data_IF_707038613562
#
_entry.id   IF_707038613562
#
_cell.length_a   1.000
_cell.length_b   1.000
_cell.length_c   1.000
_cell.angle_alpha   90.00
_cell.angle_beta   90.00
_cell.angle_gamma   90.00
#
_symmetry.space_group_name_H-M   'P 1'
#
loop_
_entity.id
_entity.type
_entity.pdbx_description
1 polymer ?
#
# COMPACT_ATOMS: atom_id res chain seq x y z
N UNK A 1 -7.73 -5.96 18.31
CA UNK A 1 -8.47 -4.82 18.74
C UNK A 1 -8.22 -3.30 18.33
N UNK A 2 -9.12 -2.73 17.29
CA UNK A 2 -8.59 -1.89 16.50
C UNK A 2 -9.93 -1.39 16.09
N UNK A 3 -9.73 0.00 16.00
CA UNK A 3 -10.80 0.56 15.91
C UNK A 3 -11.23 1.88 14.38
N UNK A 4 -12.21 2.10 14.06
CA UNK A 4 -12.58 2.21 12.29
C UNK A 4 -12.62 3.80 12.55
N UNK A 5 -12.08 4.74 11.43
CA UNK A 5 -12.31 6.33 12.28
C UNK A 5 -12.64 6.72 10.68
N UNK A 6 -13.04 7.68 10.82
CA UNK A 6 -13.26 8.50 8.98
C UNK A 6 -12.02 9.52 9.20
N UNK A 7 -11.54 9.72 8.26
CA UNK A 7 -10.45 10.69 7.59
C UNK A 7 -10.68 11.90 6.28
N UNK A 8 -11.65 12.73 6.31
CA UNK A 8 -12.34 13.60 5.31
C UNK A 8 -13.00 12.83 4.78
N UNK A 9 -13.04 12.31 3.29
CA UNK A 9 -13.60 11.27 3.16
C UNK A 9 -13.54 10.19 2.54
N UNK A 10 -12.40 9.98 3.53
CA UNK A 10 -11.79 8.37 3.57
C UNK A 10 -11.92 7.57 4.67
N UNK A 11 -12.34 6.61 4.67
CA UNK A 11 -12.34 5.44 6.67
C UNK A 11 -10.66 5.09 6.42
N UNK A 12 -10.66 4.95 8.01
CA UNK A 12 -8.96 4.58 8.00
C UNK A 12 -9.62 3.65 9.15
N UNK A 13 -7.92 2.89 9.54
CA UNK A 13 -8.06 2.17 10.44
C UNK A 13 -7.26 2.08 11.02
N UNK A 14 -7.30 1.97 12.77
CA UNK A 14 -5.72 1.51 13.70
C UNK A 14 -6.44 0.60 13.90
N UNK A 15 -4.90 0.04 14.86
CA UNK A 15 -4.67 -1.59 14.92
C UNK A 15 -3.67 -1.70 15.78
N UNK A 16 -3.55 -2.63 16.56
CA UNK A 16 -1.92 -2.90 17.09
C UNK A 16 -2.08 -4.40 16.76
N UNK A 17 -0.10 -4.37 16.27
CA UNK A 17 0.50 -5.35 16.29
C UNK A 17 1.49 -5.67 16.91
N UNK A 18 2.02 -6.75 17.65
CA UNK A 18 3.26 -6.45 18.77
C UNK A 18 3.40 -5.51 19.31
N UNK A 19 2.19 -5.16 20.26
CA UNK A 19 2.44 -4.02 21.08
C UNK A 19 2.82 -2.52 20.68
N UNK A 20 2.77 -2.65 19.50
CA UNK A 20 2.41 -1.28 18.65
C UNK A 20 1.60 -0.85 17.68
N UNK A 21 1.13 0.79 17.90
CA UNK A 21 -0.08 0.43 16.85
C UNK A 21 0.15 1.36 15.51
N UNK A 22 -0.31 0.96 14.45
CA UNK A 22 -0.88 1.38 13.08
C UNK A 22 -1.95 1.45 12.66
N UNK A 23 -1.88 2.62 11.71
CA UNK A 23 -2.79 3.35 11.07
C UNK A 23 -2.63 3.64 9.37
N UNK A 24 -3.60 2.46 8.77
CA UNK A 24 -3.94 2.40 7.03
C UNK A 24 -4.95 3.26 6.88
N UNK A 25 -4.99 3.65 5.71
CA UNK A 25 -6.20 4.16 5.30
C UNK A 25 -6.98 2.70 4.47
N UNK A 26 -8.14 2.91 4.44
CA UNK A 26 -8.89 1.85 3.48
C UNK A 26 -8.91 1.99 2.25
N UNK A 27 -8.73 3.63 1.74
CA UNK A 27 -8.53 4.23 0.01
C UNK A 27 -9.78 4.70 0.02
N UNK A 28 -10.83 4.12 0.94
CA UNK A 28 -12.46 4.10 0.25
C UNK A 28 -13.08 5.39 1.11
N UNK A 29 -14.19 5.16 0.57
CA UNK A 29 -15.31 6.42 0.92
C UNK A 29 -16.44 5.22 1.63
N UNK A 30 -16.27 4.24 1.75
CA UNK A 30 -17.54 3.26 2.51
C UNK A 30 -16.35 2.64 3.76
N UNK A 31 -17.47 3.16 5.08
CA UNK A 31 -17.17 2.03 5.84
C UNK A 31 -16.97 0.67 5.77
N UNK A 32 -17.68 -0.07 5.68
CA UNK A 32 -17.46 -1.57 5.25
C UNK A 32 -15.91 -1.89 4.73
N UNK A 33 -15.65 -1.18 3.44
CA UNK A 33 -14.26 -1.53 3.26
C UNK A 33 -12.84 -1.59 3.96
N UNK A 34 -13.28 -0.45 5.06
CA UNK A 34 -12.35 -0.38 6.57
C UNK A 34 -12.74 -1.44 7.54
N UNK A 35 -13.65 -1.67 7.59
CA UNK A 35 -13.86 -2.74 8.62
C UNK A 35 -13.60 -4.10 8.22
N UNK A 36 -13.70 -4.55 6.81
CA UNK A 36 -13.18 -5.54 6.33
C UNK A 36 -11.49 -5.65 6.30
N UNK A 37 -11.04 -4.63 5.91
CA UNK A 37 -9.60 -4.23 5.93
C UNK A 37 -9.16 -4.42 7.35
N UNK A 38 -10.04 -4.02 8.49
CA UNK A 38 -9.45 -4.07 9.61
C UNK A 38 -9.99 -5.89 10.38
N UNK A 39 -10.78 -6.44 9.74
CA UNK A 39 -10.37 -7.53 10.07
C UNK A 39 -9.64 -8.51 9.28
N UNK A 40 -9.34 -8.48 7.86
CA UNK A 40 -8.17 -8.95 7.41
C UNK A 40 -6.90 -8.83 8.61
N UNK A 41 -6.36 -7.50 9.02
CA UNK A 41 -5.44 -7.05 9.61
C UNK A 41 -5.21 -7.94 10.85
N UNK A 42 -6.27 -8.34 11.35
CA UNK A 42 -6.52 -8.90 12.75
C UNK A 42 -6.36 -10.15 12.63
N UNK A 43 -6.99 -10.83 11.09
CA UNK A 43 -6.09 -12.43 10.67
C UNK A 43 -4.68 -12.46 10.37
N UNK A 44 -4.24 -11.21 9.87
CA UNK A 44 -3.22 -11.95 9.88
C UNK A 44 -2.02 -11.87 10.56
N UNK A 45 -2.30 -11.26 12.06
CA UNK A 45 -1.69 -10.45 13.33
C UNK A 45 -1.69 -12.08 13.93
N UNK A 46 -3.07 -12.64 13.92
CA UNK A 46 -3.13 -13.79 14.64
C UNK A 46 -2.90 -15.07 14.23
N UNK A 47 -1.98 -14.96 12.49
CA UNK A 47 -1.17 -16.15 12.07
C UNK A 47 -0.04 -15.51 12.29
N UNK A 48 0.19 -14.54 13.08
CA UNK A 48 1.84 -14.29 12.91
C UNK A 48 2.57 -13.60 11.80
N UNK A 49 1.44 -13.28 11.09
CA UNK A 49 2.07 -12.66 9.59
C UNK A 49 2.61 -11.07 10.19
N UNK A 50 3.88 -11.16 9.78
CA UNK A 50 4.23 -8.97 9.98
C UNK A 50 3.69 -8.44 9.24
N UNK A 51 2.38 -8.16 9.87
CA UNK A 51 2.05 -7.05 9.28
C UNK A 51 3.03 -5.84 8.61
N UNK A 52 3.76 -6.32 7.44
CA UNK A 52 4.34 -5.05 6.82
C UNK A 52 3.16 -3.80 6.09
N UNK A 53 2.80 -2.73 6.53
CA UNK A 53 2.72 -1.89 5.42
C UNK A 53 3.27 -2.28 4.20
N UNK A 54 2.61 -2.13 3.29
CA UNK A 54 2.65 -2.56 2.20
C UNK A 54 3.51 -1.21 1.39
N UNK A 55 4.35 -1.10 1.90
CA UNK A 55 5.33 -0.04 1.04
C UNK A 55 6.26 -1.30 0.79
N UNK A 56 5.74 -2.31 -0.08
CA UNK A 56 7.17 -2.69 -1.03
C UNK A 56 8.19 -1.73 -1.28
N UNK A 57 9.16 -1.64 -0.34
CA UNK A 57 9.93 -0.66 -0.86
C UNK A 57 10.69 -0.74 -2.14
N UNK A 58 10.31 -0.27 -3.14
CA UNK A 58 10.47 -0.61 -4.41
C UNK A 58 11.36 0.51 -4.45
N UNK A 59 12.76 -0.09 -4.83
CA UNK A 59 14.02 1.06 -5.39
C UNK A 59 13.45 1.47 -5.86
N UNK A 60 13.97 3.08 -5.95
CA UNK A 60 13.87 3.63 -7.33
C UNK A 60 14.37 3.07 -8.49
N UNK A 61 15.52 2.83 -8.04
CA UNK A 61 16.31 1.86 -9.59
C UNK A 61 15.12 0.83 -10.09
N UNK A 62 14.80 0.33 -9.14
CA UNK A 62 13.51 -0.95 -10.39
C UNK A 62 12.51 0.17 -10.73
N UNK A 63 11.94 0.89 -9.98
CA UNK A 63 11.03 1.53 -10.82
C UNK A 63 11.29 2.57 -11.90
N UNK A 64 13.07 2.57 -11.75
CA UNK A 64 13.22 3.66 -13.17
C UNK A 64 13.90 2.15 -14.23
N UNK A 65 14.18 0.99 -13.82
CA UNK A 65 14.26 0.20 -14.72
C UNK A 65 13.08 -0.29 -15.76
N UNK A 66 11.93 -0.02 -15.00
CA UNK A 66 10.49 -0.89 -15.27
C UNK A 66 10.15 0.13 -16.94
N UNK A 67 10.43 1.68 -16.16
CA UNK A 67 10.03 2.79 -16.81
C UNK A 67 10.91 2.62 -17.95
N UNK A 68 12.18 2.64 -18.29
CA UNK A 68 13.11 2.30 -19.32
C UNK A 68 12.66 1.55 -19.80
N UNK A 69 12.38 0.10 -19.83
CA UNK A 69 11.94 -1.42 -19.83
C UNK A 69 10.55 -1.25 -21.05
N UNK A 70 9.06 -0.43 -20.39
CA UNK A 70 7.95 0.24 -21.14
C UNK A 70 8.12 1.28 -22.25
N UNK A 71 9.14 2.13 -21.81
CA UNK A 71 9.80 3.36 -23.23
C UNK A 71 10.52 1.96 -24.74
N UNK A 72 11.08 1.23 -24.50
CA UNK A 72 11.73 0.01 -25.16
C UNK A 72 11.02 -0.68 -25.97
N UNK A 73 9.72 -1.50 -24.96
CA UNK A 73 8.53 -2.62 -25.58
C UNK A 73 7.74 -1.64 -26.44
N UNK A 74 7.37 -0.43 -25.99
CA UNK A 74 6.36 0.58 -26.84
C UNK A 74 7.34 1.50 -27.95
N UNK A 75 8.07 1.06 -28.21
CA UNK A 75 9.10 2.22 -29.40
C UNK A 75 8.70 3.61 -29.15
N UNK A 76 8.57 3.80 -28.19
CA UNK A 76 8.61 5.32 -28.01
C UNK A 76 9.45 6.09 -28.54
N UNK A 77 9.63 7.17 -29.48
CA UNK A 77 10.37 8.25 -30.00
C UNK A 77 11.17 8.88 -29.04
N UNK A 78 11.19 8.53 -27.48
CA UNK A 78 11.47 9.77 -26.55
C UNK A 78 13.06 8.87 -25.97
N UNK A 79 12.74 7.04 -26.37
CA UNK A 79 13.68 6.53 -25.68
C UNK A 79 15.19 7.29 -25.08
N UNK A 80 16.08 8.23 -25.77
CA UNK A 80 17.35 8.40 -25.83
C UNK A 80 17.06 9.67 -24.43
N UNK A 81 15.81 10.20 -24.24
CA UNK A 81 15.66 11.28 -22.98
C UNK A 81 15.17 10.25 -21.90
N UNK A 82 14.91 9.07 -22.29
CA UNK A 82 14.80 8.45 -21.14
C UNK A 82 16.05 7.47 -20.08
N UNK A 83 17.41 7.70 -20.98
CA UNK A 83 18.58 6.60 -20.11
C UNK A 83 19.55 8.10 -20.13
N UNK A 84 18.91 9.20 -20.25
CA UNK A 84 20.18 10.25 -20.07
C UNK A 84 20.04 10.68 -18.37
#
# INVERSE_FOLDING_TARGET
MGTVYKRRRIWWIKYYDDGKFYRESSGSNKEADAKRLLKQREGDIAQGKVVSIKTEKIRFDELAEDFITDYKINKKHSIDRAQL
#
